data_IF_039211741937
#
_entry.id   IF_039211741937
#
_cell.length_a   1.000
_cell.length_b   1.000
_cell.length_c   1.000
_cell.angle_alpha   90.00
_cell.angle_beta   90.00
_cell.angle_gamma   90.00
#
_symmetry.space_group_name_H-M   'P 1'
#
loop_
_entity.id
_entity.type
_entity.pdbx_description
1 polymer ?
#
# COMPACT_ATOMS: atom_id res chain seq x y z
N UNK A 1 -26.74 -11.72 -1.37
CA UNK A 1 -25.28 -11.36 -2.76
C UNK A 1 -24.41 -10.69 -1.63
N UNK A 2 -23.15 -11.44 -1.89
CA UNK A 2 -22.08 -10.98 -0.87
C UNK A 2 -20.81 -11.34 -1.93
N UNK A 3 -20.58 -10.88 -3.11
CA UNK A 3 -19.62 -10.87 -3.71
C UNK A 3 -18.47 -9.93 -3.95
N UNK A 4 -19.73 -8.43 -3.88
CA UNK A 4 -18.81 -7.25 -4.37
C UNK A 4 -17.92 -6.67 -3.35
N UNK A 5 -17.72 -7.09 -1.93
CA UNK A 5 -16.73 -6.77 -1.16
C UNK A 5 -15.52 -7.05 -1.39
N UNK A 6 -15.26 -8.24 -1.90
CA UNK A 6 -13.85 -8.96 -2.04
C UNK A 6 -13.53 -8.41 -2.90
N UNK A 7 -13.73 -7.92 -4.08
CA UNK A 7 -13.04 -7.22 -5.35
C UNK A 7 -12.70 -5.66 -5.23
N UNK A 8 -13.13 -5.09 -3.72
CA UNK A 8 -13.45 -3.19 -4.33
C UNK A 8 -11.81 -3.17 -3.73
N UNK A 9 -11.15 -3.89 -2.76
CA UNK A 9 -9.57 -3.61 -1.89
C UNK A 9 -8.63 -4.54 -2.64
N UNK A 10 -9.12 -4.87 -3.84
CA UNK A 10 -7.94 -5.80 -4.50
C UNK A 10 -7.45 -5.04 -5.66
N UNK A 11 -7.95 -3.71 -6.32
CA UNK A 11 -7.09 -2.92 -6.99
C UNK A 11 -6.22 -2.31 -6.06
N UNK A 12 -5.56 -1.65 -4.62
CA UNK A 12 -4.38 -1.61 -4.12
C UNK A 12 -3.64 -2.67 -3.37
N UNK A 13 -4.10 -4.32 -3.96
CA UNK A 13 -2.66 -5.65 -4.40
C UNK A 13 -1.90 -5.49 -5.50
N UNK A 14 -0.76 -5.57 -4.89
CA UNK A 14 0.50 -5.74 -5.51
C UNK A 14 1.57 -5.16 -4.60
N UNK A 15 2.65 -4.79 -5.60
CA UNK A 15 3.75 -4.11 -6.04
C UNK A 15 4.19 -2.78 -6.31
N UNK A 16 4.60 -2.16 -5.66
CA UNK A 16 4.24 -0.36 -5.73
C UNK A 16 6.02 0.22 -5.00
N UNK A 17 6.17 1.34 -6.37
CA UNK A 17 7.01 1.67 -5.93
C UNK A 17 7.14 3.28 -5.66
N UNK A 18 8.03 3.72 -5.11
CA UNK A 18 7.80 5.40 -4.55
C UNK A 18 8.19 6.26 -5.60
N UNK A 19 7.69 7.03 -5.97
CA UNK A 19 7.50 8.10 -7.06
C UNK A 19 9.14 8.54 -7.47
N UNK A 20 9.06 9.06 -6.01
CA UNK A 20 10.14 10.45 -5.83
C UNK A 20 11.86 9.62 -5.54
N UNK A 21 11.67 8.29 -4.80
CA UNK A 21 13.02 7.68 -4.22
C UNK A 21 13.25 6.72 -5.15
N UNK A 22 11.82 6.56 -5.87
CA UNK A 22 12.55 5.06 -6.78
C UNK A 22 12.80 3.90 -6.03
N UNK A 23 13.59 3.96 -4.95
CA UNK A 23 14.09 3.00 -3.91
C UNK A 23 13.43 2.21 -2.84
N UNK A 24 12.12 2.96 -2.44
CA UNK A 24 11.39 2.47 -1.10
C UNK A 24 10.26 1.73 -2.36
N UNK A 25 10.18 0.82 -1.40
CA UNK A 25 8.68 -0.11 -2.26
C UNK A 25 7.82 -0.43 -1.23
N UNK A 26 6.88 -0.76 -1.55
CA UNK A 26 5.58 -1.48 -0.53
C UNK A 26 4.71 -2.06 -1.53
N UNK A 27 4.53 -3.35 -0.91
CA UNK A 27 3.51 -4.57 -1.21
C UNK A 27 2.83 -4.43 0.09
N UNK A 28 1.30 -4.33 -1.34
CA UNK A 28 -0.15 -4.64 -0.60
C UNK A 28 -0.45 -5.90 -0.98
N UNK A 29 -0.73 -6.91 -0.02
CA UNK A 29 -0.70 -8.11 0.37
C UNK A 29 -2.37 -8.44 0.75
N UNK A 30 -3.39 -8.80 -0.09
CA UNK A 30 -4.59 -9.87 1.27
C UNK A 30 -4.70 -10.77 1.82
N UNK A 31 -5.06 -10.78 2.85
CA UNK A 31 -4.71 -11.72 4.21
C UNK A 31 -6.47 -11.95 4.86
N UNK A 32 -6.86 -12.69 4.22
CA UNK A 32 -8.34 -13.22 3.83
C UNK A 32 -9.54 -11.72 3.90
N UNK A 33 -9.36 -11.58 4.93
CA UNK A 33 -11.01 -10.18 5.24
C UNK A 33 -10.30 -8.78 4.89
N UNK A 34 -8.56 -8.77 5.67
CA UNK A 34 -8.02 -7.64 5.63
C UNK A 34 -6.81 -7.82 4.60
N UNK A 35 -6.08 -6.88 4.62
CA UNK A 35 -4.96 -6.71 3.85
C UNK A 35 -3.52 -5.90 4.67
N UNK A 36 -2.71 -6.72 4.68
CA UNK A 36 -1.31 -6.11 4.84
C UNK A 36 -0.34 -5.52 3.71
N UNK A 37 0.16 -4.42 4.53
CA UNK A 37 0.75 -3.60 3.78
C UNK A 37 1.92 -3.93 4.04
N UNK A 38 3.25 -4.06 3.16
CA UNK A 38 5.17 -3.79 3.60
C UNK A 38 5.55 -3.35 3.14
N UNK A 39 6.14 -1.66 3.91
CA UNK A 39 7.05 -0.54 3.45
C UNK A 39 8.12 -1.59 3.63
N UNK A 40 9.06 -1.78 2.31
CA UNK A 40 10.58 -2.05 2.42
C UNK A 40 11.61 -0.35 2.13
N UNK A 41 12.13 0.20 3.02
CA UNK A 41 13.11 0.61 2.85
C UNK A 41 14.51 0.48 2.78
N UNK A 42 15.29 0.83 1.73
CA UNK A 42 16.51 0.53 1.42
C UNK A 42 17.56 0.61 2.15
N UNK A 43 18.70 -0.09 1.98
CA UNK A 43 19.89 0.51 3.31
C UNK A 43 20.47 1.70 2.90
N UNK A 44 20.10 2.80 1.77
CA UNK A 44 21.22 3.77 1.54
C UNK A 44 20.90 5.24 2.82
N UNK A 45 19.11 4.99 3.24
CA UNK A 45 18.90 5.58 4.27
C UNK A 45 18.92 4.98 5.85
N UNK A 46 19.14 3.77 5.69
CA UNK A 46 19.34 2.98 7.08
C UNK A 46 20.60 1.42 6.95
N UNK A 47 20.67 1.53 8.07
CA UNK A 47 22.14 0.53 8.35
C UNK A 47 21.71 -0.47 8.08
N UNK A 48 20.59 -1.06 7.87
CA UNK A 48 19.84 -2.53 7.87
C UNK A 48 17.89 -2.21 7.23
N UNK A 49 18.16 -3.11 5.66
CA UNK A 49 16.81 -2.81 5.14
C UNK A 49 15.65 -2.91 6.37
N UNK A 50 15.19 -1.89 6.27
CA UNK A 50 13.85 -2.21 7.00
C UNK A 50 12.84 -2.41 6.22
N UNK A 51 12.00 -3.64 6.81
CA UNK A 51 10.61 -3.80 6.03
C UNK A 51 9.81 -3.91 7.55
N UNK A 52 8.44 -3.08 7.46
CA UNK A 52 7.66 -2.63 8.46
C UNK A 52 6.40 -3.44 7.97
N UNK A 53 5.32 -3.61 8.33
CA UNK A 53 4.59 -4.57 7.80
C UNK A 53 3.04 -3.82 9.27
N UNK A 54 1.87 -3.64 8.44
CA UNK A 54 1.17 -2.53 9.21
C UNK A 54 -0.08 -3.42 8.25
N UNK A 55 -1.04 -3.60 9.22
CA UNK A 55 -2.29 -4.24 9.28
C UNK A 55 -3.18 -2.91 8.31
N UNK A 56 -4.30 -3.00 7.64
CA UNK A 56 -4.92 -2.48 6.68
C UNK A 56 -6.51 -2.81 6.73
N UNK A 57 -7.53 -2.43 6.29
CA UNK A 57 -9.09 -2.70 6.06
C UNK A 57 -9.21 -1.39 5.07
N UNK A 58 -10.31 -2.22 4.10
CA UNK A 58 -10.45 -1.88 2.87
C UNK A 58 -11.74 -1.15 3.48
N UNK A 59 -12.17 0.34 3.20
CA UNK A 59 -13.14 0.63 4.05
C UNK A 59 -13.49 2.48 2.70
N UNK A 60 -14.70 2.74 2.80
CA UNK A 60 -15.26 4.12 2.04
C UNK A 60 -13.97 4.60 0.88
N UNK A 61 -14.19 3.32 0.30
CA UNK A 61 -13.27 3.60 -0.98
C UNK A 61 -11.64 3.65 -1.18
N UNK A 62 -11.21 3.59 0.46
CA UNK A 62 -9.79 3.81 0.78
C UNK A 62 -9.42 2.27 1.49
N UNK A 63 -8.09 2.17 1.43
CA UNK A 63 -6.92 1.24 2.42
C UNK A 63 -6.71 2.27 3.68
N UNK A 64 -7.45 1.60 4.79
CA UNK A 64 -6.98 2.43 5.69
C UNK A 64 -6.25 1.47 6.39
N UNK A 65 -4.67 2.05 6.36
CA UNK A 65 -3.45 1.34 7.24
C UNK A 65 -3.19 2.22 8.90
N UNK A 66 -3.36 1.11 9.60
CA UNK A 66 -3.04 1.18 10.89
C UNK A 66 -1.36 1.15 11.73
N UNK A 67 -0.74 2.22 11.45
CA UNK A 67 0.96 2.79 11.33
C UNK A 67 1.14 3.62 12.99
N UNK A 68 1.69 2.88 13.97
CA UNK A 68 2.17 3.31 15.40
C UNK A 68 1.01 3.79 15.97
N UNK A 69 -0.49 3.20 15.78
CA UNK A 69 -1.42 4.19 16.31
C UNK A 69 -2.49 5.55 15.65
N UNK A 70 -1.73 5.63 14.51
CA UNK A 70 -2.22 6.66 13.08
C UNK A 70 -3.31 5.63 12.41
N UNK A 71 -3.97 6.11 12.21
CA UNK A 71 -4.53 5.21 10.70
C UNK A 71 -4.52 6.59 9.46
N UNK A 72 -4.32 5.73 8.43
CA UNK A 72 -3.54 6.55 7.27
C UNK A 72 -4.93 5.95 6.26
N UNK A 73 -4.98 6.82 5.36
CA UNK A 73 -5.99 6.51 4.03
C UNK A 73 -4.76 6.36 2.99
N UNK A 74 -4.96 4.97 2.62
CA UNK A 74 -4.14 4.96 0.90
C UNK A 74 -5.38 5.01 0.03
N UNK A 75 -5.10 5.86 -0.91
CA UNK A 75 -6.46 5.87 -2.01
C UNK A 75 -5.37 5.91 -3.28
N UNK A 76 -6.00 5.49 -4.37
CA UNK A 76 -5.30 5.60 -6.28
C UNK A 76 -5.79 6.43 -6.44
N UNK A 77 -5.20 7.37 -6.98
CA UNK A 77 -5.31 8.29 -8.34
C UNK A 77 -5.77 7.83 -9.45
N UNK A 78 -7.09 8.81 -9.65
CA UNK A 78 -7.82 8.08 -10.55
C UNK A 78 -7.01 8.10 -12.06
N UNK A 79 -6.59 9.64 -11.95
CA UNK A 79 -5.91 10.41 -13.22
C UNK A 79 -4.35 9.46 -13.75
N UNK A 80 -3.62 9.29 -12.80
CA UNK A 80 -2.20 8.72 -12.96
C UNK A 80 -2.03 6.88 -12.55
N UNK A 81 -3.45 6.80 -11.79
CA UNK A 81 -2.99 4.97 -11.04
C UNK A 81 -1.95 5.27 -10.13
N UNK A 82 -1.54 6.48 -9.58
CA UNK A 82 -0.42 5.99 -8.33
C UNK A 82 -1.35 6.12 -6.78
N UNK A 83 -0.49 4.88 -5.89
CA UNK A 83 -1.23 5.04 -4.81
C UNK A 83 -0.92 6.28 -3.70
N UNK A 84 -1.56 6.71 -3.47
CA UNK A 84 -1.33 8.19 -2.19
C UNK A 84 -1.37 7.41 -0.96
N UNK A 85 -0.31 7.78 0.10
CA UNK A 85 -0.58 7.35 1.00
C UNK A 85 -0.47 8.57 2.37
N UNK A 86 -0.80 9.19 1.57
CA UNK A 86 -1.18 10.84 2.92
C UNK A 86 0.11 11.68 2.85
N UNK A 87 1.15 11.40 2.31
CA UNK A 87 2.22 12.17 2.18
C UNK A 87 3.27 11.76 0.91
N UNK A 88 3.00 10.45 0.62
CA UNK A 88 4.15 9.91 -0.50
C UNK A 88 2.95 9.22 -1.38
N UNK A 89 3.69 8.76 -3.17
CA UNK A 89 3.06 8.51 -4.20
C UNK A 89 3.95 7.31 -4.44
N UNK A 90 3.44 6.21 -4.79
CA UNK A 90 3.53 5.21 -5.60
C UNK A 90 3.29 4.26 -6.57
N UNK A 91 3.91 4.75 -7.45
CA UNK A 91 3.92 3.53 -8.52
C UNK A 91 3.36 2.79 -8.93
N UNK A 92 2.44 1.71 -9.62
CA UNK A 92 2.34 0.47 -9.28
C UNK A 92 3.29 -0.41 -10.39
N UNK A 93 4.37 -1.56 -10.16
CA UNK A 93 5.22 -2.19 -10.78
C UNK A 93 4.47 -3.55 -11.00
N UNK A 94 4.30 -3.41 -12.40
CA UNK A 94 3.78 -5.10 -12.90
C UNK A 94 4.86 -6.12 -12.68
N UNK A 95 4.33 -6.93 -12.13
CA UNK A 95 4.97 -8.39 -11.67
C UNK A 95 6.00 -8.82 -13.77
N UNK A 96 6.57 -9.13 -13.51
CA UNK A 96 7.39 -9.39 -14.64
C UNK A 96 7.01 -11.39 -14.93
#
# INVERSE_FOLDING_TARGET
MSGCAKEEGEKFVGHWVNVQTQEETMDIERNGETFMVRSTTPKFFSRKPKTESYPAVYKDGALQVTNDGETVNFAIDAANGHLNTGGEQYQRVPAK
#
